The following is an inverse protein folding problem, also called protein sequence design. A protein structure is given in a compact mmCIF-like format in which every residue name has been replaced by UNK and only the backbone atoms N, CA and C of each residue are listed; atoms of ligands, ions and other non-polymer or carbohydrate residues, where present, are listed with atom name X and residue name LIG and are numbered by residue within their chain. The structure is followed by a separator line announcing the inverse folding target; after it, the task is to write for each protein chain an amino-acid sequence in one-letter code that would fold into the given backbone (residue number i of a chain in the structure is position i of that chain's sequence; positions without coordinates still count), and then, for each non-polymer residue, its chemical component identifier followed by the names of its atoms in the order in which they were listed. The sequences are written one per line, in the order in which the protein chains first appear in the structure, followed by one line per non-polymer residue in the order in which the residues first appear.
data_IF_245694356246
#
_entry.id   IF_245694356246
#
_cell.length_a   1.000
_cell.length_b   1.000
_cell.length_c   1.000
_cell.angle_alpha   90.00
_cell.angle_beta   90.00
_cell.angle_gamma   90.00
#
_symmetry.space_group_name_H-M   'P 1'
#
loop_
_entity.id
_entity.type
_entity.pdbx_description
1 polymer ?
#
# COMPACT_ATOMS: atom_id res chain seq x y z
N UNK A 1 -15.63 1.13 -42.60
CA UNK A 1 -15.98 0.31 -41.19
C UNK A 1 -16.03 0.75 -40.10
N UNK A 2 -17.07 1.27 -39.30
CA UNK A 2 -17.01 1.50 -38.20
C UNK A 2 -16.86 0.46 -37.01
N UNK A 3 -15.82 0.69 -36.23
CA UNK A 3 -14.91 0.27 -35.15
C UNK A 3 -16.55 -0.33 -34.58
N UNK A 4 -16.94 -1.77 -34.34
CA UNK A 4 -17.49 -1.78 -33.05
C UNK A 4 -17.44 -1.15 -31.69
N UNK A 5 -17.72 -0.13 -31.67
CA UNK A 5 -17.15 -0.06 -29.91
C UNK A 5 -17.92 -1.15 -29.16
N UNK A 6 -16.99 -1.49 -28.48
CA UNK A 6 -17.37 -2.46 -27.18
C UNK A 6 -18.05 -1.74 -26.67
N UNK A 7 -19.40 -1.87 -25.76
CA UNK A 7 -19.66 -1.16 -24.88
C UNK A 7 -19.26 -2.03 -23.52
N UNK A 8 -17.98 -3.01 -23.78
CA UNK A 8 -17.84 -3.20 -22.51
C UNK A 8 -16.88 -2.46 -21.57
N UNK A 9 -17.78 -1.28 -20.71
CA UNK A 9 -16.55 -0.58 -20.02
C UNK A 9 -15.83 -1.05 -18.87
N UNK A 10 -16.02 -2.47 -18.55
CA UNK A 10 -16.05 -3.01 -17.37
C UNK A 10 -14.92 -4.33 -17.32
N UNK A 11 -14.51 -4.64 -18.73
CA UNK A 11 -13.40 -5.39 -18.73
C UNK A 11 -11.93 -4.94 -18.66
N UNK A 12 -11.27 -5.63 -18.33
CA UNK A 12 -9.85 -5.02 -18.35
C UNK A 12 -9.13 -5.09 -19.78
N UNK A 13 -8.62 -4.32 -20.17
CA UNK A 13 -7.57 -4.85 -21.34
C UNK A 13 -6.85 -6.38 -21.87
N UNK A 14 -6.78 -7.16 -22.47
CA UNK A 14 -5.98 -7.61 -22.47
C UNK A 14 -4.40 -8.05 -22.23
N UNK A 15 -4.01 -7.03 -21.90
CA UNK A 15 -2.71 -6.60 -21.43
C UNK A 15 -3.00 -7.19 -19.51
N UNK A 16 -4.07 -6.42 -19.25
CA UNK A 16 -3.73 -5.82 -18.10
C UNK A 16 -4.28 -7.75 -17.07
N UNK A 17 -5.06 -8.46 -17.85
CA UNK A 17 -5.95 -9.55 -17.63
C UNK A 17 -4.34 -10.86 -17.66
N UNK A 18 -3.66 -10.11 -18.40
CA UNK A 18 -2.40 -11.46 -19.10
C UNK A 18 -1.59 -10.75 -17.63
N UNK A 19 -0.90 -10.09 -17.32
CA UNK A 19 -0.43 -9.35 -15.60
C UNK A 19 -0.97 -9.78 -14.83
N UNK A 20 -2.38 -9.87 -14.80
CA UNK A 20 -3.29 -10.37 -13.46
C UNK A 20 -3.33 -12.11 -13.37
N UNK A 21 -3.13 -12.44 -14.53
CA UNK A 21 -2.87 -14.23 -14.63
C UNK A 21 -1.36 -14.55 -14.00
N UNK A 22 -0.57 -13.73 -14.86
CA UNK A 22 0.93 -14.12 -14.20
C UNK A 22 1.30 -13.81 -12.83
N UNK A 23 1.18 -13.02 -12.18
CA UNK A 23 1.02 -12.23 -10.74
C UNK A 23 0.41 -13.34 -10.14
N UNK A 24 -0.90 -14.24 -10.58
CA UNK A 24 -1.90 -15.17 -9.31
C UNK A 24 -0.92 -16.94 -9.75
N UNK A 25 -0.18 -16.66 -10.63
CA UNK A 25 0.18 -18.20 -10.88
C UNK A 25 1.92 -17.87 -9.91
N UNK A 26 2.70 -16.38 -9.91
CA UNK A 26 3.48 -16.34 -8.99
C UNK A 26 3.07 -16.96 -7.32
N UNK A 27 2.06 -15.22 -7.32
CA UNK A 27 1.65 -15.75 -5.94
C UNK A 27 1.04 -17.19 -5.62
N UNK A 28 0.45 -18.33 -6.22
CA UNK A 28 0.10 -19.22 -5.72
C UNK A 28 1.21 -20.58 -5.34
N UNK A 29 2.51 -20.47 -6.41
CA UNK A 29 3.54 -20.97 -6.51
C UNK A 29 4.74 -20.55 -5.27
N UNK A 30 4.74 -19.40 -5.06
CA UNK A 30 6.28 -18.44 -4.65
C UNK A 30 5.62 -17.89 -2.88
N UNK A 31 4.50 -16.96 -2.87
CA UNK A 31 3.92 -16.08 -1.94
C UNK A 31 2.68 -16.75 -0.90
N UNK A 32 2.05 -17.80 -1.11
CA UNK A 32 0.98 -17.87 -0.82
C UNK A 32 1.56 -19.04 0.25
N UNK A 33 2.48 -20.15 -0.02
CA UNK A 33 2.62 -20.70 1.13
C UNK A 33 3.72 -20.46 2.13
N UNK A 34 4.18 -19.16 2.15
CA UNK A 34 5.31 -18.40 3.04
C UNK A 34 4.38 -17.33 3.97
N UNK A 35 2.68 -17.31 3.88
CA UNK A 35 1.76 -16.08 3.90
C UNK A 35 1.62 -16.62 5.67
N UNK A 36 1.28 -17.83 6.10
CA UNK A 36 1.52 -18.11 7.55
C UNK A 36 2.67 -18.38 8.27
N UNK A 37 3.37 -18.76 7.58
CA UNK A 37 4.86 -18.50 8.70
C UNK A 37 5.45 -16.71 8.86
N UNK A 38 5.28 -16.17 7.73
CA UNK A 38 5.04 -15.01 7.73
C UNK A 38 4.44 -14.13 9.06
N UNK A 39 3.45 -14.40 9.05
CA UNK A 39 2.39 -14.07 10.30
C UNK A 39 2.54 -14.15 11.91
N UNK A 40 3.47 -15.90 11.65
CA UNK A 40 3.59 -16.46 13.20
C UNK A 40 5.32 -15.72 13.57
N UNK A 41 6.17 -15.97 12.38
CA UNK A 41 7.36 -14.99 12.56
C UNK A 41 7.44 -13.82 13.28
N UNK A 42 7.00 -12.92 12.33
CA UNK A 42 6.44 -11.75 12.04
C UNK A 42 8.03 -11.06 11.39
N UNK A 43 8.56 -11.96 10.65
CA UNK A 43 10.10 -11.50 9.77
C UNK A 43 8.94 -11.13 8.24
N UNK A 44 10.55 -10.35 7.70
CA UNK A 44 9.83 -10.15 6.69
C UNK A 44 10.35 -11.36 5.40
N UNK A 45 9.41 -11.36 5.07
CA UNK A 45 9.12 -12.37 3.85
C UNK A 45 10.08 -12.54 2.43
N UNK A 46 11.12 -12.96 3.11
CA UNK A 46 12.54 -12.55 2.16
C UNK A 46 11.94 -13.78 0.69
N UNK A 47 11.40 -14.62 0.74
CA UNK A 47 10.89 -15.68 -0.26
C UNK A 47 10.40 -15.24 -1.13
N UNK A 48 9.01 -14.12 -0.79
CA UNK A 48 7.99 -13.42 -1.28
C UNK A 48 8.69 -12.64 -1.94
N UNK A 49 9.41 -11.62 -1.27
CA UNK A 49 10.54 -10.65 -2.27
C UNK A 49 11.63 -11.26 -3.14
N UNK A 50 11.61 -11.97 -2.80
CA UNK A 50 12.99 -12.79 -4.42
C UNK A 50 11.83 -13.12 -5.34
N UNK A 51 11.11 -13.90 -4.61
CA UNK A 51 10.08 -14.03 -6.68
C UNK A 51 9.62 -13.17 -7.02
N UNK A 52 9.01 -11.91 -6.31
CA UNK A 52 8.61 -10.80 -6.89
C UNK A 52 9.50 -9.65 -7.52
N UNK A 53 10.55 -9.71 -6.90
CA UNK A 53 11.69 -9.27 -7.86
C UNK A 53 12.40 -9.82 -8.66
N UNK A 54 12.52 -11.18 -9.21
CA UNK A 54 12.34 -12.40 -10.25
C UNK A 54 11.05 -12.28 -10.93
N UNK A 55 9.97 -11.51 -11.24
CA UNK A 55 8.89 -11.34 -11.93
C UNK A 55 8.96 -10.22 -12.30
N UNK A 56 9.27 -9.01 -11.37
CA UNK A 56 9.50 -7.42 -11.75
C UNK A 56 8.20 -6.97 -11.23
N UNK A 57 7.57 -7.78 -10.15
CA UNK A 57 6.45 -7.14 -9.43
C UNK A 57 6.57 -6.54 -8.47
N UNK A 58 8.13 -6.57 -7.74
CA UNK A 58 8.20 -5.85 -6.38
C UNK A 58 8.05 -4.27 -6.76
N UNK A 59 8.31 -3.72 -7.68
CA UNK A 59 8.17 -2.33 -8.14
C UNK A 59 7.78 -1.80 -9.35
N UNK A 60 6.50 -2.72 -9.54
CA UNK A 60 5.99 -2.72 -11.18
C UNK A 60 5.97 -0.84 -11.90
N UNK A 61 5.54 -0.22 -11.13
CA UNK A 61 5.08 1.30 -11.24
C UNK A 61 6.69 2.07 -11.87
N UNK A 62 8.05 1.75 -11.59
CA UNK A 62 8.99 2.38 -12.16
C UNK A 62 8.60 2.40 -13.12
N UNK A 63 9.33 3.54 -13.89
CA UNK A 63 9.05 4.05 -15.65
C UNK A 63 10.50 3.05 -16.05
N UNK A 64 10.23 2.59 -17.49
CA UNK A 64 11.12 1.96 -17.82
C UNK A 64 12.65 3.00 -18.34
N UNK A 65 12.09 3.92 -18.44
CA UNK A 65 13.58 4.88 -18.12
C UNK A 65 15.10 4.80 -16.87
N UNK A 66 14.26 4.19 -16.32
CA UNK A 66 14.94 4.01 -14.83
C UNK A 66 15.24 2.26 -14.68
N UNK A 67 14.84 1.43 -15.85
CA UNK A 67 15.26 0.08 -15.43
C UNK A 67 13.77 -0.49 -15.07
N UNK A 68 12.94 0.01 -14.85
CA UNK A 68 11.54 -0.31 -14.93
C UNK A 68 11.12 -1.13 -15.42
N UNK A 69 9.35 -1.52 -15.01
CA UNK A 69 8.24 -2.48 -16.12
C UNK A 69 7.17 -1.41 -16.24
N UNK A 70 7.47 -0.12 -16.23
CA UNK A 70 6.89 1.30 -16.22
C UNK A 70 5.34 0.42 -16.21
N UNK A 71 5.03 0.16 -15.62
CA UNK A 71 3.70 -0.42 -15.32
C UNK A 71 2.12 0.80 -14.96
N UNK A 72 1.34 0.45 -15.62
CA UNK A 72 0.29 1.90 -15.29
C UNK A 72 0.03 1.25 -13.76
N UNK A 73 -0.98 2.74 -13.50
CA UNK A 73 -1.63 2.47 -12.32
C UNK A 73 -2.61 1.65 -12.24
N UNK A 74 -3.33 0.97 -13.21
CA UNK A 74 -4.18 -0.10 -12.89
C UNK A 74 -3.52 -1.69 -12.95
N UNK A 75 -2.96 -1.84 -13.52
CA UNK A 75 -1.40 -2.96 -13.47
C UNK A 75 -0.98 -3.10 -12.34
N UNK A 76 -0.53 -1.85 -11.95
CA UNK A 76 0.37 -1.82 -10.78
C UNK A 76 -0.74 -1.99 -9.43
N UNK A 77 -2.40 -1.70 -9.47
CA UNK A 77 -3.24 -1.98 -8.65
C UNK A 77 -3.12 -3.38 -8.69
N UNK A 78 -3.63 -4.06 -9.43
CA UNK A 78 -3.86 -5.41 -10.39
C UNK A 78 -2.90 -6.17 -9.45
N UNK A 79 -1.52 -5.84 -9.19
CA UNK A 79 -0.17 -6.45 -9.02
C UNK A 79 -0.60 -6.93 -7.02
N UNK A 80 -0.97 -5.42 -7.06
CA UNK A 80 -1.04 -5.38 -5.19
C UNK A 80 -2.12 -6.57 -5.00
N UNK A 81 -2.80 -6.42 -5.68
CA UNK A 81 -4.19 -6.88 -5.41
C UNK A 81 -4.42 -8.44 -5.34
N UNK A 82 -3.17 -8.80 -6.22
CA UNK A 82 -2.98 -10.55 -5.99
C UNK A 82 -2.12 -10.89 -5.68
N UNK A 83 -1.53 -10.39 -5.36
CA UNK A 83 -0.11 -10.41 -3.81
C UNK A 83 -0.93 -10.78 -2.29
N UNK A 84 -2.12 -9.20 -2.01
CA UNK A 84 -2.24 -9.07 -1.06
C UNK A 84 -3.40 -10.52 -1.08
N UNK A 85 -3.97 -10.97 -1.70
CA UNK A 85 -5.17 -11.65 -2.21
C UNK A 85 -4.00 -13.29 -1.47
N UNK A 86 -2.77 -13.54 -1.85
CA UNK A 86 -2.25 -14.42 -1.19
C UNK A 86 -1.52 -14.23 0.43
N UNK A 87 -1.10 -13.28 0.18
CA UNK A 87 -0.23 -12.76 1.37
C UNK A 87 -0.36 -11.23 1.72
N UNK A 88 -1.37 -10.84 2.33
CA UNK A 88 -1.02 -9.46 2.82
C UNK A 88 0.18 -8.56 3.35
N UNK A 89 1.31 -8.93 3.87
CA UNK A 89 2.47 -8.86 4.53
C UNK A 89 3.12 -8.36 3.16
N UNK A 90 2.87 -9.66 2.11
CA UNK A 90 3.88 -9.72 1.16
C UNK A 90 3.07 -8.49 0.15
N UNK A 91 1.94 -8.22 0.06
CA UNK A 91 1.73 -6.80 -0.74
C UNK A 91 2.28 -5.56 -0.74
N UNK A 92 2.98 -5.75 0.73
CA UNK A 92 3.33 -4.27 1.30
C UNK A 92 5.27 -4.31 0.70
N UNK A 93 5.39 -5.12 -0.03
CA UNK A 93 6.54 -5.61 -1.15
C UNK A 93 6.54 -4.36 -2.10
N UNK A 94 5.39 -4.28 -3.45
CA UNK A 94 5.22 -3.50 -4.12
C UNK A 94 4.40 -2.03 -3.49
N UNK A 95 3.76 -2.13 -2.79
CA UNK A 95 2.93 -1.13 -2.27
C UNK A 95 4.02 0.20 -1.85
N UNK A 96 4.58 -0.15 -0.91
CA UNK A 96 5.73 0.61 -0.21
C UNK A 96 7.03 1.09 -1.01
N UNK A 97 7.03 0.19 -1.82
CA UNK A 97 8.14 1.00 -2.86
C UNK A 97 7.03 2.15 -3.57
N UNK A 98 5.95 1.78 -4.20
CA UNK A 98 5.46 2.51 -4.59
C UNK A 98 5.42 4.11 -3.69
N UNK A 99 4.84 3.70 -2.50
CA UNK A 99 5.04 5.12 -1.76
C UNK A 99 5.94 5.69 -1.68
N UNK A 100 7.25 4.88 -1.27
CA UNK A 100 8.57 5.35 -0.79
C UNK A 100 8.97 6.55 -2.39
N UNK A 101 9.03 5.92 -3.16
CA UNK A 101 9.75 6.23 -4.51
C UNK A 101 8.80 7.53 -5.36
N UNK A 102 7.42 7.73 -5.07
CA UNK A 102 6.18 8.45 -5.57
C UNK A 102 6.81 10.10 -5.14
N UNK A 103 7.52 10.31 -3.86
CA UNK A 103 7.83 11.97 -4.03
C UNK A 103 8.84 12.17 -4.97
N UNK A 104 9.54 11.27 -5.28
CA UNK A 104 10.75 11.27 -6.32
C UNK A 104 10.17 11.60 -7.78
N UNK A 105 9.49 10.48 -8.45
CA UNK A 105 8.67 10.97 -9.25
C UNK A 105 7.96 11.87 -9.50
N UNK A 106 7.37 12.55 -8.85
CA UNK A 106 6.50 13.72 -8.62
C UNK A 106 7.07 14.94 -8.43
N UNK A 107 8.27 15.17 -7.86
CA UNK A 107 8.70 16.34 -7.62
C UNK A 107 10.70 16.14 -7.47
N UNK A 108 10.90 14.87 -7.63
CA UNK A 108 12.72 14.53 -8.00
C UNK A 108 13.41 15.24 -9.10
N UNK A 109 15.01 15.27 -8.60
CA UNK A 109 15.74 15.68 -10.17
C UNK A 109 16.04 14.94 -11.11
N UNK A 110 16.24 14.93 -12.29
CA UNK A 110 16.67 13.61 -12.68
C UNK A 110 17.89 12.58 -12.34
N UNK A 111 18.61 13.32 -11.84
CA UNK A 111 19.73 12.74 -10.89
C UNK A 111 19.31 11.72 -9.82
N UNK A 112 18.73 12.38 -8.84
CA UNK A 112 17.86 11.59 -7.95
C UNK A 112 17.13 10.32 -8.27
N UNK A 113 16.13 10.38 -9.38
CA UNK A 113 15.56 9.52 -9.82
C UNK A 113 16.52 8.25 -10.69
N UNK A 114 17.37 8.76 -11.28
CA UNK A 114 18.15 7.53 -11.82
C UNK A 114 19.33 7.29 -10.96
N UNK A 115 19.75 8.04 -9.62
CA UNK A 115 20.39 7.61 -8.77
C UNK A 115 19.82 6.30 -7.71
N UNK A 116 18.11 6.50 -7.52
CA UNK A 116 17.53 6.13 -6.77
C UNK A 116 16.69 5.17 -7.42
N UNK A 117 15.69 5.02 -8.12
CA UNK A 117 14.76 4.32 -9.23
C UNK A 117 15.53 2.98 -9.50
N UNK A 118 16.22 3.30 -10.53
CA UNK A 118 17.25 2.25 -10.76
C UNK A 118 17.58 1.00 -9.74
N UNK A 119 17.78 1.31 -8.61
CA UNK A 119 18.27 0.58 -7.68
C UNK A 119 16.54 -0.19 -7.30
N UNK A 120 15.93 0.46 -7.01
CA UNK A 120 14.81 0.08 -6.52
C UNK A 120 14.29 -0.78 -7.66
N UNK A 121 14.26 -0.13 -9.11
CA UNK A 121 13.97 -1.16 -9.76
C UNK A 121 14.40 -2.61 -9.86
N UNK A 122 15.87 -2.71 -9.84
CA UNK A 122 16.47 -3.77 -10.10
C UNK A 122 16.65 -4.76 -8.75
N UNK A 123 15.49 -4.42 -7.85
CA UNK A 123 15.24 -5.07 -6.83
C UNK A 123 16.64 -5.22 -5.72
N UNK A 124 17.55 -3.98 -5.93
CA UNK A 124 19.00 -3.95 -5.09
C UNK A 124 18.89 -3.19 -3.98
N UNK A 125 17.34 -2.76 -3.82
CA UNK A 125 16.77 -1.72 -3.00
C UNK A 125 15.53 -1.66 -2.88
N UNK A 126 14.74 -1.52 -1.22
CA UNK A 126 13.68 -1.24 -1.43
C UNK A 126 13.39 0.38 -0.58
N UNK A 127 12.20 0.86 -1.07
CA UNK A 127 11.81 2.24 -0.51
C UNK A 127 11.24 2.60 0.50
N UNK A 128 11.04 3.35 1.71
CA UNK A 128 9.98 3.31 2.63
C UNK A 128 9.79 4.89 2.84
N UNK A 129 9.08 5.31 3.75
CA UNK A 129 7.95 6.62 3.67
C UNK A 129 7.42 6.96 5.15
N UNK A 130 8.65 7.96 5.11
CA UNK A 130 9.10 8.30 6.92
C UNK A 130 8.12 10.03 7.26
N UNK A 131 6.50 9.72 7.23
CA UNK A 131 5.78 11.11 6.80
C UNK A 131 5.08 11.27 8.64
N UNK A 132 4.92 10.29 8.86
CA UNK A 132 4.42 9.98 10.60
C UNK A 132 5.35 10.41 11.80
N UNK A 133 4.72 11.12 12.80
CA UNK A 133 5.90 11.35 13.96
C UNK A 133 4.89 10.58 15.45
N UNK A 134 5.37 10.41 16.51
CA UNK A 134 4.72 10.02 17.79
C UNK A 134 2.99 10.84 17.48
N UNK A 135 3.92 12.14 17.85
CA UNK A 135 2.39 12.75 17.75
C UNK A 135 2.02 13.73 16.47
N UNK A 136 2.25 13.31 15.11
CA UNK A 136 1.70 14.30 14.65
C UNK A 136 1.28 12.57 13.14
N UNK A 137 0.37 11.98 13.66
CA UNK A 137 -0.34 10.94 12.78
C UNK A 137 -1.29 11.54 11.50
N UNK A 138 -2.64 11.64 11.85
CA UNK A 138 -3.80 12.53 11.10
C UNK A 138 -3.24 14.00 10.49
N UNK A 139 -2.71 14.40 11.86
CA UNK A 139 -2.16 16.11 11.98
C UNK A 139 -0.54 15.58 11.37
N UNK A 140 -0.28 15.40 10.35
CA UNK A 140 0.85 15.57 9.38
C UNK A 140 1.80 16.78 9.42
N UNK A 141 1.12 17.70 9.32
CA UNK A 141 1.31 18.83 9.17
C UNK A 141 1.97 19.71 10.87
N UNK A 142 1.71 19.01 11.69
CA UNK A 142 2.20 19.13 12.90
C UNK A 142 3.65 18.35 13.41
N UNK A 143 4.02 17.94 12.69
CA UNK A 143 5.19 17.08 12.50
C UNK A 143 6.88 18.11 13.51
N UNK A 144 7.17 17.71 14.41
CA UNK A 144 8.75 18.43 14.97
C UNK A 144 10.38 17.91 14.33
N UNK A 145 10.31 17.13 13.59
CA UNK A 145 11.35 16.16 12.85
C UNK A 145 11.83 17.53 11.66
N UNK A 146 12.92 18.27 12.43
CA UNK A 146 14.03 18.85 11.73
C UNK A 146 15.21 18.82 10.49
N UNK A 147 15.40 19.51 9.88
CA UNK A 147 16.14 19.81 8.57
C UNK A 147 16.56 21.09 8.43
N UNK A 148 18.19 21.20 9.30
CA UNK A 148 18.68 22.47 9.26
C UNK A 148 19.71 22.47 7.91
N UNK A 149 19.79 23.77 7.22
CA UNK A 149 20.95 23.72 6.15
C UNK A 149 22.38 23.58 6.99
N UNK A 150 23.57 23.32 6.77
CA UNK A 150 24.61 23.22 6.91
C UNK A 150 25.80 23.44 5.73
N UNK A 151 25.70 24.59 5.29
CA UNK A 151 26.62 24.85 4.14
C UNK A 151 25.99 24.14 2.88
N UNK A 152 26.62 22.87 2.30
CA UNK A 152 26.28 22.05 1.21
C UNK A 152 25.57 20.60 1.67
N UNK A 153 24.90 20.55 2.66
CA UNK A 153 24.15 19.48 3.39
C UNK A 153 23.26 20.19 4.49
N UNK A 154 22.18 19.19 4.82
CA UNK A 154 21.24 19.43 5.44
C UNK A 154 21.82 18.19 6.75
N UNK A 155 21.09 18.89 7.89
CA UNK A 155 21.28 17.85 9.15
C UNK A 155 19.71 18.23 9.87
N UNK A 156 19.50 16.34 9.60
CA UNK A 156 17.98 15.95 10.21
C UNK A 156 17.98 15.59 11.43
N UNK A 157 17.55 15.99 12.12
CA UNK A 157 16.80 15.45 13.91
C UNK A 157 15.53 15.31 14.00
N UNK A 158 15.29 14.23 14.49
CA UNK A 158 13.76 14.26 15.13
C UNK A 158 13.73 12.19 15.19
N UNK A 159 12.64 12.17 15.34
CA UNK A 159 11.43 10.62 15.05
C UNK A 159 10.87 10.52 14.13
N UNK A 160 10.76 9.23 13.16
CA UNK A 160 9.61 9.56 12.40
C UNK A 160 8.78 7.67 13.17
N UNK A 161 7.27 7.55 13.07
CA UNK A 161 6.40 6.55 13.68
C UNK A 161 6.27 5.53 13.17
N UNK A 162 5.41 4.66 13.10
CA UNK A 162 5.06 3.79 12.28
C UNK A 162 5.18 3.48 10.61
N UNK A 163 6.64 3.05 10.72
CA UNK A 163 7.50 3.73 9.56
C UNK A 163 7.43 2.33 8.84
N UNK A 164 6.86 1.34 8.08
CA UNK A 164 6.64 0.14 7.01
C UNK A 164 7.64 -0.07 6.26
N UNK A 165 8.50 -1.51 6.55
CA UNK A 165 9.62 -1.62 5.93
C UNK A 165 10.81 -0.98 6.29
N UNK A 166 10.56 -0.01 7.79
CA UNK A 166 12.10 0.37 8.14
C UNK A 166 12.88 -0.70 8.88
N UNK A 167 13.96 -0.48 8.35
CA UNK A 167 15.23 -1.59 8.82
C UNK A 167 15.23 -2.34 7.72
N UNK A 168 14.75 -2.84 6.96
CA UNK A 168 14.55 -3.43 5.73
C UNK A 168 14.91 -2.69 4.56
N UNK A 169 14.06 -1.94 4.71
CA UNK A 169 14.48 -0.64 3.35
C UNK A 169 16.09 0.39 3.24
N UNK A 170 16.51 0.17 2.27
CA UNK A 170 17.81 0.67 2.27
C UNK A 170 17.61 1.91 2.03
N UNK A 171 16.32 2.54 1.50
CA UNK A 171 16.09 4.30 1.41
C UNK A 171 14.67 4.88 1.84
N UNK A 172 14.73 5.86 2.40
CA UNK A 172 13.51 7.26 2.95
C UNK A 172 13.14 7.82 2.22
N UNK A 173 12.45 8.09 1.53
CA UNK A 173 11.49 9.80 1.73
C UNK A 173 11.25 10.03 2.97
N UNK A 174 12.26 10.70 3.43
CA UNK A 174 11.91 11.71 5.45
C UNK A 174 11.44 12.86 4.65
N UNK A 175 10.20 13.60 5.57
CA UNK A 175 9.94 14.89 5.64
C UNK A 175 10.15 15.61 7.00
N UNK A 176 10.45 16.92 6.85
CA UNK A 176 11.47 17.38 8.02
C UNK A 176 11.20 18.92 7.84
N UNK A 177 10.62 19.96 8.87
CA UNK A 177 10.53 21.29 8.94
C UNK A 177 11.58 21.69 8.83
N UNK A 178 12.32 22.44 7.52
CA UNK A 178 13.30 23.23 7.24
C UNK A 178 12.76 24.36 7.89
N UNK A 179 11.68 25.30 7.41
CA UNK A 179 10.89 26.65 8.26
C UNK A 179 10.05 26.69 9.46
N UNK A 180 10.28 26.51 10.58
CA UNK A 180 9.23 26.17 11.59
C UNK A 180 8.09 27.25 11.34
N UNK A 181 8.26 28.80 10.68
CA UNK A 181 7.73 29.74 11.07
C UNK A 181 6.38 29.73 10.10
N UNK A 182 6.69 28.94 8.93
CA UNK A 182 5.73 28.98 7.29
C UNK A 182 4.74 27.56 7.51
N UNK A 183 4.59 26.83 8.74
CA UNK A 183 3.59 25.52 9.03
C UNK A 183 4.10 24.85 7.97
N UNK A 184 3.14 24.34 7.42
CA UNK A 184 2.87 23.20 5.88
C UNK A 184 3.59 24.05 5.22
N UNK A 185 3.93 25.03 4.67
CA UNK A 185 4.73 25.38 3.74
C UNK A 185 6.61 25.47 4.02
N UNK A 186 6.49 24.79 5.27
CA UNK A 186 8.04 25.08 5.81
C UNK A 186 8.90 23.46 6.12
N UNK A 187 7.64 22.51 5.84
CA UNK A 187 8.05 21.28 5.09
C UNK A 187 8.73 21.08 4.06
N UNK A 188 9.80 20.47 3.92
CA UNK A 188 10.55 19.74 2.85
C UNK A 188 11.11 18.42 2.99
N UNK A 189 11.22 17.91 1.48
CA UNK A 189 11.03 16.51 1.45
C UNK A 189 12.70 16.28 0.88
N UNK A 190 13.17 14.84 2.15
CA UNK A 190 14.76 14.51 1.20
C UNK A 190 14.82 12.90 0.99
N UNK A 191 15.65 12.70 0.69
CA UNK A 191 15.94 11.44 0.58
C UNK A 191 17.25 10.68 1.51
N UNK A 192 17.07 10.11 2.42
CA UNK A 192 17.97 9.63 3.63
C UNK A 192 17.78 7.93 3.25
N UNK A 193 19.68 7.22 3.30
CA UNK A 193 19.67 6.61 3.33
C UNK A 193 19.65 5.97 4.65
N UNK A 194 19.74 4.25 4.57
CA UNK A 194 20.10 3.48 5.73
C UNK A 194 21.35 3.58 6.57
N UNK A 195 22.40 3.70 5.71
CA UNK A 195 23.76 3.67 5.79
C UNK A 195 24.16 5.28 6.19
N UNK A 196 23.83 6.53 6.38
CA UNK A 196 23.74 7.46 6.79
C UNK A 196 23.93 7.56 8.20
N UNK A 197 25.07 8.08 8.69
CA UNK A 197 25.69 7.77 10.33
C UNK A 197 24.15 8.98 11.08
N UNK A 198 23.72 8.61 11.61
CA UNK A 198 22.97 8.79 12.83
C UNK A 198 21.34 7.97 12.58
N UNK A 199 21.48 7.37 11.44
CA UNK A 199 20.36 7.13 11.39
C UNK A 199 20.42 5.58 11.70
N UNK A 200 18.86 5.12 12.97
CA UNK A 200 18.88 4.12 13.61
C UNK A 200 17.47 3.51 13.60
N UNK A 201 16.85 2.06 14.08
CA UNK A 201 15.81 2.02 14.39
C UNK A 201 15.41 1.47 15.23
N UNK A 202 14.34 1.74 15.77
CA UNK A 202 13.79 0.94 17.05
C UNK A 202 13.22 -0.42 16.86
N UNK A 203 12.97 -1.08 17.98
CA UNK A 203 12.45 -2.66 17.96
C UNK A 203 10.67 -2.96 16.90
N UNK A 204 10.77 -3.73 16.17
CA UNK A 204 9.34 -3.91 15.33
C UNK A 204 8.16 -3.75 16.28
N UNK A 205 7.50 -2.99 15.91
CA UNK A 205 6.09 -3.18 17.00
C UNK A 205 5.47 -4.60 16.49
N UNK A 206 4.34 -4.70 17.63
CA UNK A 206 4.16 -6.05 17.77
C UNK A 206 2.50 -5.32 17.14
N UNK A 207 1.81 -5.72 16.19
CA UNK A 207 0.93 -5.82 15.08
C UNK A 207 0.10 -7.04 15.32
N UNK A 208 -1.57 -6.33 15.50
CA UNK A 208 -2.26 -6.89 15.30
C UNK A 208 -2.47 -8.02 13.85
N UNK A 209 -2.30 -7.47 12.65
CA UNK A 209 -1.98 -8.51 11.72
C UNK A 209 -0.91 -7.74 10.81
N UNK A 210 -0.82 -8.06 9.27
CA UNK A 210 0.12 -8.20 8.61
C UNK A 210 1.45 -7.97 9.70
N UNK A 211 1.88 -8.72 10.38
CA UNK A 211 2.98 -9.04 10.71
C UNK A 211 4.45 -9.24 10.20
N UNK A 212 3.97 -10.25 8.96
CA UNK A 212 5.50 -10.08 8.09
C UNK A 212 5.82 -8.97 7.55
N UNK A 213 5.35 -8.06 7.40
CA UNK A 213 5.82 -6.20 7.07
C UNK A 213 6.65 -5.66 8.48
N UNK A 214 7.63 -5.79 8.69
CA UNK A 214 7.96 -5.07 10.01
C UNK A 214 7.42 -3.39 9.97
N UNK A 215 7.22 -2.60 10.98
CA UNK A 215 7.06 -1.54 11.07
C UNK A 215 7.82 -1.12 12.08
N UNK A 216 8.67 -0.03 12.31
CA UNK A 216 9.53 0.45 12.97
C UNK A 216 10.00 2.12 13.22
N UNK A 217 10.46 2.45 14.54
CA UNK A 217 10.45 3.61 14.82
C UNK A 217 11.78 4.16 13.83
N UNK A 218 11.88 5.65 13.02
CA UNK A 218 13.04 5.88 12.47
C UNK A 218 13.56 7.02 13.16
N UNK A 219 14.94 6.58 14.24
CA UNK A 219 15.94 7.71 14.96
C UNK A 219 16.60 8.77 13.47
N UNK A 220 16.35 10.06 13.92
CA UNK A 220 17.64 10.73 12.77
C UNK A 220 18.37 11.38 14.08
N UNK A 221 19.19 11.46 14.03
CA UNK A 221 20.24 12.21 15.13
C UNK A 221 21.56 12.31 14.81
N UNK A 222 21.45 13.86 14.10
CA UNK A 222 22.43 14.63 13.21
C UNK A 222 23.29 14.23 12.09
N UNK A 223 21.80 13.42 11.66
CA UNK A 223 22.28 13.07 10.25
C UNK A 223 22.32 13.94 9.21
N UNK A 224 23.19 13.80 8.66
CA UNK A 224 23.99 14.80 7.72
C UNK A 224 23.89 14.10 6.25
N UNK A 225 22.89 14.76 5.51
CA UNK A 225 22.79 14.39 4.07
C UNK A 225 23.00 15.44 2.86
N UNK A 226 24.01 15.02 1.86
CA UNK A 226 24.11 15.99 0.44
C UNK A 226 22.88 16.88 0.47
N UNK A 227 23.06 18.01 -0.12
CA UNK A 227 22.01 19.33 -0.01
C UNK A 227 21.33 18.73 -1.48
N UNK A 228 22.16 18.08 -2.60
CA UNK A 228 21.02 17.33 -3.66
C UNK A 228 20.03 16.27 -3.65
N UNK A 229 20.22 15.63 -2.13
CA UNK A 229 19.07 15.06 -1.69
C UNK A 229 17.67 15.57 -1.29
N UNK A 230 17.45 16.85 -1.54
CA UNK A 230 16.23 17.36 -1.33
C UNK A 230 15.22 17.01 -2.54
N UNK A 231 13.78 16.60 -2.33
CA UNK A 231 13.28 16.10 -3.27
C UNK A 231 12.58 17.53 -3.20
N UNK A 232 12.57 17.88 -4.75
CA UNK A 232 11.74 18.79 -5.12
C UNK A 232 12.37 20.53 -4.40
N UNK A 233 11.62 21.64 -4.31
CA UNK A 233 12.18 22.98 -3.73
C UNK A 233 12.02 23.18 -1.64
N UNK A 234 12.39 23.36 -1.26
CA UNK A 234 12.17 23.86 0.06
C UNK A 234 11.41 24.50 0.24
N UNK A 235 10.04 23.68 1.56
CA UNK A 235 9.22 24.48 1.49
C UNK A 235 8.15 23.50 1.06
N UNK A 236 8.44 22.61 -0.25
CA UNK A 236 7.11 21.90 -1.10
C UNK A 236 6.80 20.47 -0.44
N UNK A 237 7.67 20.05 0.42
CA UNK A 237 7.35 18.95 0.77
C UNK A 237 5.94 18.25 1.40
N UNK A 238 5.29 18.98 2.12
CA UNK A 238 4.14 18.76 2.44
C UNK A 238 2.82 18.75 1.22
N UNK A 239 3.01 19.96 0.00
CA UNK A 239 2.25 19.10 -0.79
C UNK A 239 2.71 18.08 -2.06
N UNK A 240 4.12 17.55 -1.65
CA UNK A 240 4.40 16.51 -2.26
C UNK A 240 3.71 15.03 -1.69
N UNK A 241 3.92 15.52 -0.22
CA UNK A 241 3.55 14.25 0.45
C UNK A 241 1.94 14.09 0.18
N UNK A 242 1.02 15.06 0.31
CA UNK A 242 -0.20 15.03 0.08
C UNK A 242 -0.68 14.59 -1.50
N UNK A 243 0.30 15.03 -2.54
CA UNK A 243 0.09 14.31 -3.62
C UNK A 243 0.51 13.37 -3.99
N UNK A 244 1.42 12.52 -3.12
CA UNK A 244 1.62 11.37 -3.02
C UNK A 244 0.63 10.22 -2.66
N UNK A 245 -0.06 10.81 -1.27
CA UNK A 245 -1.15 9.75 -0.76
C UNK A 245 -2.14 9.67 -1.84
N UNK A 246 -2.54 10.93 -2.60
CA UNK A 246 -3.98 10.87 -3.88
C UNK A 246 -3.52 9.60 -4.70
N UNK A 247 -2.06 9.49 -5.11
CA UNK A 247 -2.13 8.45 -6.04
C UNK A 247 -1.88 7.16 -5.50
N UNK A 248 -1.28 7.33 -3.95
CA UNK A 248 -0.80 5.46 -3.19
C UNK A 248 -2.48 5.19 -2.76
N UNK A 249 -3.35 5.91 -1.98
CA UNK A 249 -4.62 5.54 -1.63
C UNK A 249 -5.30 4.36 -2.39
N UNK A 250 -5.13 4.59 -3.77
CA UNK A 250 -5.52 3.48 -4.72
C UNK A 250 -4.91 2.20 -4.39
N UNK A 251 -3.44 2.42 -3.77
CA UNK A 251 -3.00 1.23 -3.81
C UNK A 251 -3.04 0.40 -2.83
N UNK A 252 -3.33 0.90 -1.53
CA UNK A 252 -4.62 0.48 -0.38
C UNK A 252 -5.50 0.15 -0.72
N UNK A 253 -6.49 0.74 -1.08
CA UNK A 253 -7.64 -0.04 -1.72
C UNK A 253 -7.36 -1.12 -2.77
N UNK A 254 -6.21 -1.28 -3.33
CA UNK A 254 -6.05 -2.85 -4.40
C UNK A 254 -5.79 -4.05 -3.02
N UNK A 255 -4.50 -3.15 -2.39
CA UNK A 255 -4.88 -4.51 -1.35
C UNK A 255 -5.65 -5.12 -0.22
N UNK A 256 -6.50 -3.93 -0.04
CA UNK A 256 -7.93 -4.28 0.77
C UNK A 256 -8.38 -5.27 0.15
N UNK A 257 -8.75 -5.04 -1.63
CA UNK A 257 -9.73 -5.94 -2.26
C UNK A 257 -8.85 -7.23 -2.45
N UNK A 258 -7.90 -7.15 -2.38
CA UNK A 258 -7.03 -8.52 -2.47
C UNK A 258 -7.02 -9.60 -1.36
N UNK A 259 -7.28 -8.62 -0.10
CA UNK A 259 -7.29 -9.76 1.18
C UNK A 259 -8.87 -9.60 1.35
N UNK A 260 -9.62 -9.18 0.82
CA UNK A 260 -11.14 -9.68 0.81
C UNK A 260 -11.58 -10.00 -0.18
N UNK A 261 -10.67 -10.60 -1.70
CA UNK A 261 -10.79 -11.67 -2.47
C UNK A 261 -10.36 -12.94 -1.59
N UNK A 262 -9.01 -12.76 -1.39
CA UNK A 262 -8.55 -14.27 -0.47
C UNK A 262 -9.79 -14.97 0.52
N UNK A 263 -10.01 -14.25 1.32
CA UNK A 263 -10.76 -14.53 2.44
C UNK A 263 -12.38 -14.90 2.06
N UNK A 264 -13.00 -14.84 0.87
CA UNK A 264 -14.12 -14.73 0.19
C UNK A 264 -14.13 -15.58 -0.99
N UNK A 265 -13.03 -16.30 -1.50
CA UNK A 265 -12.44 -17.74 -2.04
C UNK A 265 -12.57 -18.73 -1.29
N UNK A 266 -11.65 -18.40 -0.17
CA UNK A 266 -11.40 -19.88 1.18
C UNK A 266 -12.80 -19.96 1.43
N UNK A 267 -13.59 -18.71 2.13
CA UNK A 267 -14.78 -19.45 3.04
C UNK A 267 -15.64 -20.04 1.75
N UNK A 268 -15.98 -19.72 0.61
CA UNK A 268 -16.66 -20.42 -0.43
C UNK A 268 -16.24 -21.32 -0.83
N UNK A 269 -15.06 -22.12 -0.89
CA UNK A 269 -14.51 -23.18 -1.24
C UNK A 269 -14.99 -23.98 0.49
N UNK A 270 -14.76 -23.51 1.40
CA UNK A 270 -15.19 -24.49 2.67
C UNK A 270 -16.84 -24.20 2.91
N UNK A 271 -17.02 -23.66 2.67
CA UNK A 271 -18.90 -23.82 2.69
C UNK A 271 -19.36 -24.69 1.96
N UNK A 272 -18.66 -24.86 0.42
CA UNK A 272 -19.33 -26.43 -0.42
C UNK A 272 -19.20 -27.63 -0.04
N UNK A 273 -17.92 -27.79 0.96
CA UNK A 273 -17.17 -28.84 1.13
C UNK A 273 -17.86 -29.19 2.90
N UNK A 274 -17.69 -28.51 3.73
CA UNK A 274 -18.71 -28.40 4.86
C UNK A 274 -19.77 -28.99 4.87
N UNK A 275 -19.95 -29.77 5.20
CA UNK A 275 -21.69 -30.45 5.83
C UNK A 275 -22.04 -30.30 7.08
N UNK A 276 -22.96 -30.39 7.40
CA UNK A 276 -24.41 -30.10 8.80
C UNK A 276 -25.40 -30.33 8.35
N UNK A 277 -25.88 -31.16 9.38
CA UNK A 277 -27.85 -30.96 8.79
C UNK A 277 -27.80 -32.11 7.75
N UNK A 278 -26.71 -33.25 7.29
CA UNK A 278 -26.67 -33.55 6.36
C UNK A 278 -26.72 -32.97 5.10
N UNK A 279 -26.39 -31.94 4.44
CA UNK A 279 -26.23 -31.11 3.50
C UNK A 279 -25.25 -30.34 3.46
N UNK A 280 -24.53 -29.72 2.14
CA UNK A 280 -23.54 -28.78 2.49
C UNK A 280 -23.77 -27.42 2.69
N UNK A 281 -22.97 -27.28 4.03
CA UNK A 281 -23.04 -25.12 4.72
C UNK A 281 -23.76 -24.97 3.46
N UNK A 282 -23.26 -24.61 1.97
CA UNK A 282 -23.61 -23.80 0.71
C UNK A 282 -24.90 -24.03 0.69
N UNK A 283 -25.60 -24.92 1.05
CA UNK A 283 -27.04 -24.90 0.76
C UNK A 283 -28.13 -24.51 1.40
N UNK A 284 -27.81 -24.05 3.04
CA UNK A 284 -28.53 -23.00 3.36
C UNK A 284 -28.60 -21.57 2.76
N UNK A 285 -30.12 -20.92 3.10
CA UNK A 285 -30.15 -19.67 2.54
C UNK A 285 -29.54 -18.44 2.98
N UNK A 286 -29.59 -18.48 4.19
CA UNK A 286 -28.69 -17.25 4.89
C UNK A 286 -27.06 -17.40 4.63
N UNK A 287 -26.49 -18.72 4.40
CA UNK A 287 -25.39 -18.71 3.92
C UNK A 287 -24.69 -17.87 2.26
N UNK A 288 -26.16 -18.62 1.35
CA UNK A 288 -25.68 -17.63 0.13
C UNK A 288 -26.10 -16.26 0.52
N UNK A 289 -26.92 -15.76 1.04
CA UNK A 289 -27.36 -14.45 1.45
C UNK A 289 -25.65 -13.59 1.58
N UNK A 290 -24.90 -14.20 2.34
CA UNK A 290 -23.89 -14.43 3.11
C UNK A 290 -22.91 -13.71 1.96
N UNK A 291 -22.47 -14.81 1.03
CA UNK A 291 -21.55 -14.88 -0.06
C UNK A 291 -22.27 -14.18 -0.76
N UNK A 292 -23.22 -13.89 -1.76
CA UNK A 292 -23.98 -12.66 -2.30
C UNK A 292 -23.50 -11.18 -2.00
N UNK A 293 -23.93 -10.80 -0.26
CA UNK A 293 -23.69 -9.68 -0.29
C UNK A 293 -22.33 -9.17 -0.02
N UNK A 294 -21.00 -10.35 0.22
CA UNK A 294 -19.68 -10.10 0.33
C UNK A 294 -19.51 -9.75 -0.89
N UNK A 295 -19.85 -10.99 -2.48
CA UNK A 295 -19.86 -10.71 -3.66
C UNK A 295 -20.06 -9.40 -4.27
N UNK A 296 -20.86 -8.84 -3.84
CA UNK A 296 -21.55 -7.43 -4.32
C UNK A 296 -20.72 -6.54 -3.90
N UNK A 297 -20.22 -6.25 -2.46
CA UNK A 297 -19.49 -4.85 -1.80
C UNK A 297 -18.05 -5.31 -2.57
N UNK A 298 -17.31 -6.36 -2.65
CA UNK A 298 -16.21 -6.71 -3.44
C UNK A 298 -15.77 -6.10 -4.59
N UNK A 299 -17.25 -6.58 -5.77
CA UNK A 299 -17.37 -5.66 -7.35
C UNK A 299 -17.69 -4.75 -6.83
N UNK A 300 -18.43 -4.14 -6.24
CA UNK A 300 -18.59 -2.50 -5.83
C UNK A 300 -17.24 -2.07 -6.00
N UNK A 301 -16.66 -2.31 -4.50
CA UNK A 301 -14.74 -2.13 -4.34
C UNK A 301 -13.98 -1.93 -5.05
N UNK A 302 -13.74 -3.14 -6.43
CA UNK A 302 -13.13 -2.87 -7.37
C UNK A 302 -12.92 -2.17 -8.31
N UNK A 303 -14.57 -1.94 -8.68
CA UNK A 303 -14.82 -1.10 -9.79
C UNK A 303 -14.25 0.40 -9.32
N UNK A 304 -14.54 1.17 -8.34
CA UNK A 304 -14.42 2.04 -7.64
C UNK A 304 -13.08 1.93 -7.46
N UNK A 305 -12.19 1.33 -7.02
CA UNK A 305 -10.51 1.58 -6.93
C UNK A 305 -9.89 0.63 -8.46
N UNK A 306 -10.22 0.67 -9.65
CA UNK A 306 -9.71 0.99 -10.84
C UNK A 306 -10.45 2.18 -11.66
N UNK A 307 -11.17 2.61 -11.47
CA UNK A 307 -11.63 3.58 -11.59
C UNK A 307 -10.88 4.77 -11.10
N UNK A 308 -10.34 4.82 -9.65
CA UNK A 308 -9.31 5.72 -9.02
C UNK A 308 -7.88 5.57 -9.91
N UNK A 309 -7.78 4.27 -10.54
CA UNK A 309 -6.28 4.00 -10.80
C UNK A 309 -6.51 4.67 -12.27
N UNK A 310 -7.25 4.34 -13.20
CA UNK A 310 -7.70 4.84 -14.20
C UNK A 310 -6.90 6.95 -13.89
N UNK A 311 -7.84 7.42 -13.25
CA UNK A 311 -7.72 8.88 -12.77
C UNK A 311 -6.18 9.23 -12.54
N UNK A 312 -5.84 8.06 -11.49
CA UNK A 312 -4.57 8.75 -11.30
C UNK A 312 -3.08 8.13 -12.46
N UNK A 313 -3.24 7.85 -13.19
CA UNK A 313 -2.75 7.52 -14.12
C UNK A 313 -2.87 8.89 -15.16
N UNK A 314 -4.01 9.03 -15.44
CA UNK A 314 -4.53 10.50 -16.80
C UNK A 314 -3.73 11.47 -16.15
N UNK A 315 -3.96 11.82 -14.50
CA UNK A 315 -3.25 12.99 -13.92
C UNK A 315 -5.08 13.81 -13.70
N UNK A 316 -6.10 13.40 -13.20
CA UNK A 316 -7.35 14.12 -13.22
C UNK A 316 -7.73 14.75 -12.09
N UNK A 317 -8.00 15.70 -12.47
CA UNK A 317 -8.46 16.64 -11.18
C UNK A 317 -9.24 15.93 -9.80
N UNK A 318 -10.12 15.28 -10.08
CA UNK A 318 -10.85 14.87 -9.07
C UNK A 318 -9.92 13.76 -8.63
N UNK A 319 -8.67 13.48 -8.79
CA UNK A 319 -8.15 12.17 -7.94
C UNK A 319 -8.39 12.44 -6.70
N UNK A 320 -7.84 13.20 -6.08
CA UNK A 320 -8.17 13.82 -4.45
C UNK A 320 -9.25 12.80 -4.16
N UNK A 321 -10.96 12.77 -4.91
CA UNK A 321 -11.61 12.47 -4.28
C UNK A 321 -12.18 11.17 -4.45
N UNK A 322 -11.56 10.56 -5.86
CA UNK A 322 -11.82 9.27 -6.52
C UNK A 322 -10.84 8.39 -5.30
N UNK A 323 -9.80 8.66 -4.78
CA UNK A 323 -8.67 7.76 -4.02
C UNK A 323 -9.25 7.52 -2.49
N UNK A 324 -9.56 8.62 -2.04
CA UNK A 324 -10.16 8.87 -0.78
C UNK A 324 -11.13 7.97 -0.73
N UNK A 325 -12.06 7.89 -1.69
CA UNK A 325 -13.15 7.40 -2.22
C UNK A 325 -13.20 5.73 -1.67
N UNK A 326 -12.31 5.31 -2.95
CA UNK A 326 -11.81 3.63 -3.10
C UNK A 326 -11.51 3.16 -2.23
N UNK A 327 -10.08 4.22 -0.77
CA UNK A 327 -9.61 3.60 0.13
C UNK A 327 -10.68 3.31 1.01
N UNK A 328 -11.33 4.13 1.37
CA UNK A 328 -12.85 4.19 2.26
C UNK A 328 -13.60 2.89 2.44
N UNK A 329 -14.12 2.97 1.04
CA UNK A 329 -14.80 1.71 0.19
C UNK A 329 -14.40 0.52 0.77
N UNK A 330 -13.17 0.23 -0.19
CA UNK A 330 -12.63 -1.16 -0.13
C UNK A 330 -12.15 -1.88 1.20
N UNK A 331 -11.62 -0.50 1.80
CA UNK A 331 -11.40 -1.05 3.73
C UNK A 331 -12.28 -1.45 4.17
N UNK A 332 -13.36 -0.38 4.02
CA UNK A 332 -14.54 -1.04 5.00
C UNK A 332 -15.40 -1.85 4.67
N UNK A 333 -15.61 -2.69 2.87
CA UNK A 333 -15.83 -3.48 2.60
C UNK A 333 -14.73 -5.14 2.79
N UNK A 334 -13.75 -4.73 3.22
CA UNK A 334 -12.61 -5.78 3.27
C UNK A 334 -12.87 -6.40 5.00
N UNK A 335 -12.89 -5.34 5.82
CA UNK A 335 -13.16 -5.88 7.06
C UNK A 335 -14.69 -6.67 7.39
N UNK A 336 -15.56 -6.23 6.57
CA UNK A 336 -17.00 -6.48 6.58
C UNK A 336 -16.80 -8.12 5.84
N UNK A 337 -16.26 -8.08 4.71
CA UNK A 337 -16.04 -9.54 4.18
C UNK A 337 -15.10 -10.24 4.44
N UNK A 338 -14.19 -9.96 5.44
CA UNK A 338 -13.65 -11.07 6.23
C UNK A 338 -13.88 -11.52 7.13
N UNK A 339 -14.51 -10.21 8.37
CA UNK A 339 -15.55 -10.75 9.38
C UNK A 339 -16.72 -11.93 8.82
N UNK A 340 -17.31 -11.74 7.92
CA UNK A 340 -18.30 -12.71 7.61
C UNK A 340 -17.24 -13.95 6.80
N UNK A 341 -16.09 -14.09 6.56
CA UNK A 341 -15.49 -15.09 6.34
C UNK A 341 -15.24 -16.21 7.55
N UNK A 342 -14.70 -15.30 8.63
CA UNK A 342 -14.31 -16.03 9.63
C UNK A 342 -15.78 -16.68 9.96
N UNK A 343 -16.95 -15.91 10.28
CA UNK A 343 -18.26 -16.46 10.60
C UNK A 343 -19.22 -17.62 9.68
N UNK A 344 -18.51 -17.58 8.32
CA UNK A 344 -19.12 -19.15 7.48
C UNK A 344 -18.14 -20.04 7.83
N UNK A 345 -17.02 -20.03 8.35
CA UNK A 345 -16.25 -21.08 8.87
C UNK A 345 -16.95 -21.49 10.16
N UNK A 346 -17.24 -21.06 11.27
CA UNK A 346 -17.47 -20.86 12.15
C UNK A 346 -16.59 -21.18 13.33
N UNK A 347 -16.68 -22.39 14.47
CA UNK A 347 -15.67 -22.48 15.13
C UNK A 347 -14.25 -22.69 14.37
N UNK A 348 -14.12 -23.66 13.34
CA UNK A 348 -12.92 -23.12 12.34
C UNK A 348 -12.30 -21.86 11.71
N UNK A 349 -12.77 -21.12 11.93
CA UNK A 349 -12.79 -19.68 11.36
C UNK A 349 -11.96 -18.94 12.36
N UNK A 350 -12.29 -19.12 13.40
CA UNK A 350 -11.86 -19.08 15.15
C UNK A 350 -10.14 -19.23 15.04
N UNK A 351 -9.79 -20.34 14.48
CA UNK A 351 -8.76 -20.69 14.83
C UNK A 351 -7.27 -20.54 14.31
N UNK A 352 -6.36 -20.87 14.44
CA UNK A 352 -4.97 -20.08 13.35
C UNK A 352 -4.60 -21.58 12.22
N UNK A 353 -4.94 -22.26 12.59
CA UNK A 353 -4.83 -23.31 11.43
C UNK A 353 -5.96 -23.07 10.57
N UNK A 354 -7.02 -22.13 9.75
CA UNK A 354 -7.32 -21.75 9.18
C UNK A 354 -7.18 -19.93 8.57
N UNK A 355 -6.59 -19.42 7.51
CA UNK A 355 -6.09 -18.44 6.88
C UNK A 355 -7.51 -16.97 7.31
N UNK A 356 -8.57 -17.21 7.27
CA UNK A 356 -9.21 -16.49 7.40
C UNK A 356 -9.81 -15.35 8.45
N UNK A 357 -8.73 -15.85 9.92
CA UNK A 357 -8.47 -15.16 10.92
C UNK A 357 -7.19 -13.95 10.65
N UNK A 358 -6.84 -14.48 10.23
CA UNK A 358 -5.27 -13.80 9.93
C UNK A 358 -5.58 -12.38 8.87
N UNK A 359 -6.38 -13.12 7.87
CA UNK A 359 -7.17 -11.64 6.76
C UNK A 359 -7.98 -11.01 7.44
N UNK A 360 -8.67 -11.19 8.14
CA UNK A 360 -9.74 -10.46 9.50
C UNK A 360 -8.48 -9.15 9.92
N UNK A 361 -7.52 -9.91 10.76
CA UNK A 361 -6.80 -8.69 11.29
C UNK A 361 -5.95 -8.52 10.58
N UNK A 362 -5.46 -8.66 9.70
CA UNK A 362 -4.51 -8.01 7.81
C UNK A 362 -5.74 -6.85 7.49
N UNK A 363 -6.88 -6.85 7.38
CA UNK A 363 -7.79 -6.25 6.74
C UNK A 363 -7.79 -4.77 7.65
N UNK A 364 -7.67 -4.68 8.95
CA UNK A 364 -7.93 -3.56 9.84
C UNK A 364 -7.26 -2.38 9.68
N UNK A 365 -5.81 -2.88 9.06
CA UNK A 365 -4.94 -1.59 9.31
C UNK A 365 -5.51 -0.65 7.76
N UNK A 366 -5.98 -1.78 6.80
CA UNK A 366 -5.76 -0.69 5.53
C UNK A 366 -7.38 0.55 5.59
N UNK A 367 -7.57 0.53 7.00
CA UNK A 367 -8.87 1.39 7.55
C UNK A 367 -7.85 2.63 8.18
N UNK A 368 -6.88 2.15 8.83
CA UNK A 368 -5.96 3.26 9.42
C UNK A 368 -4.84 3.77 8.77
N UNK A 369 -4.00 2.96 8.24
CA UNK A 369 -2.90 3.58 7.70
C UNK A 369 -3.07 4.63 5.79
N UNK A 370 -2.17 5.56 5.55
CA UNK A 370 -2.53 6.31 4.64
C UNK A 370 -3.65 7.14 4.80
N UNK A 371 -3.65 7.52 6.16
CA UNK A 371 -5.60 8.43 6.34
C UNK A 371 -6.37 7.50 6.58
N UNK A 372 -6.66 7.63 8.00
CA UNK A 372 -8.04 6.80 8.71
C UNK A 372 -9.37 7.04 7.66
N UNK A 373 -10.16 6.07 7.57
CA UNK A 373 -11.56 6.40 7.25
C UNK A 373 -12.12 7.53 7.32
N UNK A 374 -11.67 8.16 8.93
CA UNK A 374 -12.47 9.58 8.97
C UNK A 374 -12.00 10.44 8.59
N UNK A 375 -10.00 10.62 8.40
CA UNK A 375 -9.57 11.13 7.45
C UNK A 375 -10.20 11.47 5.98
N UNK A 376 -10.24 10.13 5.43
CA UNK A 376 -10.58 10.17 4.05
C UNK A 376 -12.50 10.96 3.77
N UNK A 377 -13.23 10.73 4.18
CA UNK A 377 -14.66 11.30 4.32
C UNK A 377 -14.00 12.62 4.76
N UNK A 378 -13.39 12.99 5.17
CA UNK A 378 -12.95 14.59 5.53
C UNK A 378 -12.57 15.30 3.93
N UNK A 379 -11.85 14.35 3.42
CA UNK A 379 -11.32 14.76 2.06
C UNK A 379 -12.21 14.87 1.16
N UNK A 380 -13.20 13.76 1.05
CA UNK A 380 -14.08 13.47 0.33
C UNK A 380 -14.87 14.64 0.45
N UNK A 381 -15.74 15.17 1.63
CA UNK A 381 -16.60 16.36 1.74
C UNK A 381 -16.02 17.86 1.23
N UNK A 382 -14.49 17.55 2.06
CA UNK A 382 -13.83 18.97 1.10
C UNK A 382 -14.03 18.92 -0.11
N UNK A 383 -13.80 17.97 -1.17
CA UNK A 383 -13.77 18.11 -2.41
C UNK A 383 -15.43 18.51 -2.89
N UNK A 384 -16.32 17.25 -2.40
CA UNK A 384 -18.02 17.59 -2.85
C UNK A 384 -18.01 19.35 -2.37
N UNK A 385 -17.90 20.33 -1.39
CA UNK A 385 -17.97 21.36 -1.12
C UNK A 385 -17.24 22.33 -1.81
N UNK A 386 -16.98 22.14 -2.70
CA UNK A 386 -15.54 23.18 -3.34
C UNK A 386 -16.48 23.94 -4.51
N UNK A 387 -16.82 24.79 -4.38
CA UNK A 387 -17.43 25.43 -5.66
C UNK A 387 -16.67 25.17 -7.07
#
# INVERSE_FOLDING_TARGET
MAAEQSFDVYRLPEEHEAIREAVREVCAAKVAPHAAEADETGEFPKASYDALRAADFHAPHIPVEYGGAGADALATAIVIEEVARACASSSLIPAVNKLGTMPLLLAGSEDLKRRYLSRVASGDAMFSYCLSEPEAGSDAASMTTRAVRDGDHWVLNGVKRWITNAGVSEFYTVFAVTDPTARSRGISAFVVEKSDAGVSFGAPEKKLGIKGSPTREVYLDNVRIPADRMIGAEGTGFATAMRTLDHTRVTIAAQALGIAQGALDYAKGYVQERKQFGKAVAEFQGVQFMLADMGMKLEAARQLTYAAAGKSERGDADLTYFGAAAKCFASDAAMEITTDAVQLLGGYGYTRDYPVERMMRDAKITQIYEGTNQVQRIVMARQLLKD
#
